data_IF_733695515281
#
_entry.id   IF_733695515281
#
_cell.length_a   1.000
_cell.length_b   1.000
_cell.length_c   1.000
_cell.angle_alpha   90.00
_cell.angle_beta   90.00
_cell.angle_gamma   90.00
#
_symmetry.space_group_name_H-M   'P 1'
#
loop_
_entity.id
_entity.type
_entity.pdbx_description
1 polymer ?
#
# COMPACT_ATOMS: atom_id res chain seq x y z
N UNK A 1 -26.88 -9.14 10.61
CA UNK A 1 -25.76 -9.78 9.80
C UNK A 1 -24.51 -9.45 10.38
N UNK A 2 -23.81 -11.07 10.44
CA UNK A 2 -22.57 -10.45 11.17
C UNK A 2 -21.57 -9.17 10.86
N UNK A 3 -20.82 -8.87 11.62
CA UNK A 3 -20.56 -7.43 11.36
C UNK A 3 -18.96 -8.41 11.33
N UNK A 4 -18.14 -8.90 9.67
CA UNK A 4 -16.83 -8.90 9.89
C UNK A 4 -15.83 -7.57 9.84
N UNK A 5 -15.70 -7.39 11.42
CA UNK A 5 -14.54 -7.14 11.74
C UNK A 5 -13.08 -7.40 11.08
N UNK A 6 -12.87 -6.64 9.92
CA UNK A 6 -11.90 -7.12 9.29
C UNK A 6 -10.29 -7.15 10.41
N UNK A 7 -9.84 -8.37 10.91
CA UNK A 7 -8.54 -7.95 11.62
C UNK A 7 -7.30 -8.22 10.74
N UNK A 8 -6.59 -7.16 10.60
CA UNK A 8 -5.55 -7.38 10.07
C UNK A 8 -4.45 -7.72 10.62
N UNK A 9 -3.24 -8.28 10.81
CA UNK A 9 -1.91 -7.89 11.17
C UNK A 9 -1.35 -6.62 11.38
N UNK A 10 -0.72 -6.12 12.14
CA UNK A 10 0.05 -4.73 12.07
C UNK A 10 0.61 -4.43 10.67
N UNK A 11 2.07 -5.22 10.49
CA UNK A 11 1.98 -4.81 9.10
C UNK A 11 1.26 -4.75 7.80
N UNK A 12 0.46 -5.83 7.98
CA UNK A 12 -0.94 -5.74 7.06
C UNK A 12 -1.94 -4.16 6.66
N UNK A 13 -1.86 -3.46 7.90
CA UNK A 13 -2.40 -2.40 8.31
C UNK A 13 -1.90 -1.35 7.95
N UNK A 14 -0.32 -1.33 8.00
CA UNK A 14 0.59 -0.53 7.74
C UNK A 14 0.52 0.00 6.15
N UNK A 15 0.11 -1.63 5.43
CA UNK A 15 0.38 -1.34 3.84
C UNK A 15 -1.31 -1.30 3.21
N UNK A 16 -2.18 -1.46 3.74
CA UNK A 16 -2.84 -0.73 3.62
C UNK A 16 -3.62 0.54 3.66
N UNK A 17 -2.89 1.13 4.99
CA UNK A 17 -2.99 2.81 5.32
C UNK A 17 -2.27 3.18 3.80
N UNK A 18 -0.77 2.80 3.20
CA UNK A 18 0.07 3.42 2.64
C UNK A 18 -0.57 3.33 1.65
N UNK A 19 -1.61 2.07 1.04
CA UNK A 19 -2.07 1.84 -0.10
C UNK A 19 -3.16 3.00 -0.77
N UNK A 20 -3.93 3.10 0.61
CA UNK A 20 -5.17 3.77 0.72
C UNK A 20 -4.35 5.39 0.25
N UNK A 21 -3.56 6.50 0.75
CA UNK A 21 -2.97 7.33 0.74
C UNK A 21 -2.36 7.45 -1.33
N UNK A 22 -1.34 6.90 -1.56
CA UNK A 22 -1.28 6.19 -3.16
C UNK A 22 -2.28 5.94 -4.09
N UNK A 23 -3.28 5.44 -3.36
CA UNK A 23 -5.21 5.95 -4.15
C UNK A 23 -5.45 7.10 -4.55
N UNK A 24 -5.54 7.18 -3.40
CA UNK A 24 -6.20 8.80 -3.36
C UNK A 24 -5.39 9.71 -4.00
N UNK A 25 -3.71 9.68 -4.22
CA UNK A 25 -3.34 10.72 -4.73
C UNK A 25 -3.53 10.39 -6.03
N UNK A 26 -3.72 8.97 -6.89
CA UNK A 26 -4.16 8.87 -8.21
C UNK A 26 -5.28 9.40 -8.38
N UNK A 27 -6.28 9.44 -7.57
CA UNK A 27 -7.83 10.05 -7.69
C UNK A 27 -7.16 11.53 -7.77
N UNK A 28 -6.79 12.28 -6.91
CA UNK A 28 -6.33 13.69 -7.09
C UNK A 28 -5.66 14.40 -8.40
N UNK A 29 -5.04 13.33 -9.05
CA UNK A 29 -4.42 13.86 -9.94
C UNK A 29 -5.07 13.42 -11.44
N UNK A 30 -6.48 12.90 -10.96
CA UNK A 30 -7.67 12.42 -12.41
C UNK A 30 -7.28 11.41 -12.62
N UNK A 31 -6.12 10.21 -12.37
CA UNK A 31 -5.83 9.33 -12.93
C UNK A 31 -6.81 8.13 -13.28
N UNK A 32 -7.66 8.01 -12.09
CA UNK A 32 -9.06 6.72 -12.26
C UNK A 32 -9.89 7.05 -12.60
N UNK A 33 -10.13 6.56 -13.82
CA UNK A 33 -11.21 6.82 -14.54
C UNK A 33 -12.38 5.49 -13.48
N UNK A 34 -13.60 5.98 -13.89
CA UNK A 34 -14.79 5.02 -13.42
C UNK A 34 -14.42 3.43 -14.23
N UNK A 35 -14.32 3.16 -15.01
CA UNK A 35 -13.56 1.80 -15.87
C UNK A 35 -12.20 1.43 -14.81
N UNK A 36 -11.62 2.17 -14.53
CA UNK A 36 -9.74 2.23 -14.32
C UNK A 36 -10.25 1.91 -12.15
N UNK A 37 -11.05 1.96 -11.69
CA UNK A 37 -11.04 1.93 -10.06
C UNK A 37 -10.46 0.60 -9.32
N UNK A 38 -10.76 -0.69 -10.30
CA UNK A 38 -10.07 -1.63 -9.99
C UNK A 38 -8.21 -1.77 -9.98
N UNK A 39 -8.05 -1.46 -11.71
CA UNK A 39 -6.85 -1.12 -11.78
C UNK A 39 -5.21 -0.55 -10.97
N UNK A 40 -6.57 0.80 -10.57
CA UNK A 40 -5.55 1.26 -9.78
C UNK A 40 -5.15 1.35 -8.21
N UNK A 41 -6.27 0.51 -8.11
CA UNK A 41 -6.73 -0.17 -6.25
C UNK A 41 -5.69 -1.27 -6.39
N UNK A 42 -5.79 -1.63 -7.21
CA UNK A 42 -4.32 -3.17 -7.20
C UNK A 42 -3.42 -2.61 -6.88
N UNK A 43 -2.92 -1.39 -8.09
CA UNK A 43 -2.15 -0.66 -8.06
C UNK A 43 -1.08 -0.18 -6.84
N UNK A 44 -1.92 0.39 -6.42
CA UNK A 44 -1.65 1.43 -5.20
C UNK A 44 -0.98 0.18 -4.12
N UNK A 45 -1.73 -1.00 -4.23
CA UNK A 45 -1.84 -1.89 -2.78
C UNK A 45 0.07 -2.70 -3.42
N UNK A 46 0.47 -3.07 -4.90
CA UNK A 46 1.68 -3.04 -5.12
C UNK A 46 2.77 -1.94 -4.64
N UNK A 47 2.68 -0.87 -5.17
CA UNK A 47 2.95 0.50 -4.96
C UNK A 47 3.47 0.16 -3.57
N UNK A 48 2.29 -0.12 -2.59
CA UNK A 48 2.62 0.02 -0.96
C UNK A 48 3.84 -0.74 -0.55
N UNK A 49 3.47 -2.33 -1.06
CA UNK A 49 4.45 -3.45 -1.05
C UNK A 49 5.55 -3.01 -1.13
N UNK A 50 6.13 -2.47 -2.80
CA UNK A 50 7.29 -2.22 -3.11
C UNK A 50 7.92 -1.64 -2.15
N UNK A 51 7.30 0.02 -2.15
CA UNK A 51 7.69 1.03 -0.74
C UNK A 51 8.55 0.20 0.19
N UNK A 52 7.48 -0.45 1.07
CA UNK A 52 7.46 -1.92 2.46
C UNK A 52 9.12 -2.20 2.26
N UNK A 53 8.93 -3.04 1.11
CA UNK A 53 10.01 -3.55 0.85
C UNK A 53 11.46 -2.84 0.36
N UNK A 54 11.49 -2.17 -0.20
CA UNK A 54 12.53 -1.11 -0.15
C UNK A 54 13.66 -0.57 0.46
N UNK A 55 12.14 0.36 1.97
CA UNK A 55 12.99 0.24 2.81
C UNK A 55 13.44 -0.88 3.80
N UNK A 56 12.35 -1.99 4.24
CA UNK A 56 13.56 -3.26 4.76
C UNK A 56 14.77 -3.85 4.39
N UNK A 57 14.99 -3.58 2.80
CA UNK A 57 15.94 -3.83 1.82
C UNK A 57 17.34 -2.70 2.56
N UNK A 58 16.64 -1.23 2.23
CA UNK A 58 17.49 -0.31 2.97
C UNK A 58 17.98 -0.57 4.32
N UNK A 59 16.89 -1.02 5.00
CA UNK A 59 17.08 -0.90 6.79
C UNK A 59 18.70 -1.71 7.12
N UNK A 60 18.01 -3.05 6.07
CA UNK A 60 19.26 -4.06 6.18
C UNK A 60 20.39 -4.00 5.64
N UNK A 61 20.78 -3.84 4.60
CA UNK A 61 21.93 -2.71 4.60
C UNK A 61 22.22 -1.80 4.55
N UNK A 62 21.93 -0.80 5.24
CA UNK A 62 22.72 0.01 6.35
C UNK A 62 23.40 -0.82 7.78
N UNK A 63 22.58 -1.95 8.32
CA UNK A 63 22.72 -2.74 9.18
C UNK A 63 23.69 -3.54 9.03
N UNK A 64 24.26 -4.17 8.05
CA UNK A 64 25.17 -4.57 7.55
C UNK A 64 26.65 -4.25 7.76
N UNK A 65 26.67 -2.95 7.89
CA UNK A 65 27.71 -2.11 7.99
C UNK A 65 28.78 -2.55 9.63
N UNK A 66 28.63 -3.26 10.11
CA UNK A 66 28.89 -3.45 11.20
C UNK A 66 29.75 -4.76 11.76
#
# INVERSE_FOLDING_TARGET
MAKKHITLQHSESVIVQAAAQIYAAYLSCGLVGEKDKTKYLKQSIRDAITIARSVDDAVISDGEME
#
